data_IF_638561612700
#
_entry.id   IF_638561612700
#
_cell.length_a   1.000
_cell.length_b   1.000
_cell.length_c   1.000
_cell.angle_alpha   90.00
_cell.angle_beta   90.00
_cell.angle_gamma   90.00
#
_symmetry.space_group_name_H-M   'P 1'
#
loop_
_entity.id
_entity.type
_entity.pdbx_description
1 polymer ?
#
# COMPACT_ATOMS: atom_id res chain seq x y z
N UNK A 1 4.36 -18.54 60.33
CA UNK A 1 3.62 -17.48 59.72
C UNK A 1 3.76 -17.00 58.12
N UNK A 2 5.49 -16.78 58.45
CA UNK A 2 6.53 -16.23 57.11
C UNK A 2 6.46 -17.50 56.16
N UNK A 3 6.14 -18.65 56.34
CA UNK A 3 6.21 -19.81 54.94
C UNK A 3 4.86 -19.80 54.47
N UNK A 4 3.98 -19.41 55.16
CA UNK A 4 2.61 -19.40 54.32
C UNK A 4 2.35 -18.21 53.70
N UNK A 5 2.51 -16.83 54.26
CA UNK A 5 2.95 -15.99 53.11
C UNK A 5 3.58 -16.21 52.01
N UNK A 6 4.59 -16.52 51.94
CA UNK A 6 5.86 -16.95 51.28
C UNK A 6 4.69 -17.92 50.05
N UNK A 7 4.01 -18.86 50.62
CA UNK A 7 3.56 -19.55 49.48
C UNK A 7 2.31 -18.71 48.93
N UNK A 8 1.32 -18.17 49.11
CA UNK A 8 0.58 -17.06 48.82
C UNK A 8 1.21 -16.38 48.15
N UNK A 9 2.13 -15.66 48.33
CA UNK A 9 2.47 -14.64 47.23
C UNK A 9 3.34 -15.79 45.82
N UNK A 10 3.94 -16.74 46.26
CA UNK A 10 3.56 -17.86 44.93
C UNK A 10 2.40 -17.99 44.34
N UNK A 11 1.61 -18.16 45.07
CA UNK A 11 0.72 -19.12 44.01
C UNK A 11 -0.14 -17.82 43.24
N UNK A 12 -0.45 -16.24 44.21
CA UNK A 12 -0.56 -15.42 43.39
C UNK A 12 -0.06 -14.92 42.68
N UNK A 13 1.48 -15.14 42.45
CA UNK A 13 2.65 -14.46 41.42
C UNK A 13 2.03 -15.71 39.99
N UNK A 14 1.61 -17.15 40.51
CA UNK A 14 1.50 -18.03 39.33
C UNK A 14 -0.11 -17.81 38.91
N UNK A 15 -1.19 -17.24 39.63
CA UNK A 15 -2.42 -17.18 38.58
C UNK A 15 -2.07 -15.78 38.06
N UNK A 16 -1.08 -14.47 38.09
CA UNK A 16 -1.09 -13.59 37.46
C UNK A 16 -0.68 -13.60 36.28
N UNK A 17 0.65 -14.92 36.27
CA UNK A 17 1.42 -15.92 35.01
C UNK A 17 0.42 -16.41 34.42
N UNK A 18 -0.87 -16.68 34.32
CA UNK A 18 -1.50 -17.75 33.32
C UNK A 18 -2.63 -16.69 33.11
N UNK A 19 -3.29 -15.73 33.14
CA UNK A 19 -3.82 -14.27 32.89
C UNK A 19 -3.31 -13.33 31.71
N UNK A 20 -2.04 -14.21 31.13
CA UNK A 20 -1.16 -13.18 30.04
C UNK A 20 -1.74 -13.66 28.81
N UNK A 21 -2.85 -14.43 27.89
CA UNK A 21 -3.19 -14.92 27.09
C UNK A 21 -4.44 -14.89 26.72
N UNK A 22 -5.35 -13.90 27.60
CA UNK A 22 -6.78 -14.16 27.64
C UNK A 22 -7.26 -13.06 26.41
N UNK A 23 -8.22 -13.28 25.67
CA UNK A 23 -9.29 -12.52 24.97
C UNK A 23 -9.08 -11.14 25.76
N UNK A 24 -9.50 -11.03 27.15
CA UNK A 24 -10.06 -9.81 27.69
C UNK A 24 -8.75 -9.29 28.80
N UNK A 25 -7.77 -9.25 28.20
CA UNK A 25 -6.17 -9.12 28.81
C UNK A 25 -6.45 -7.76 28.44
N UNK A 26 -6.22 -6.11 29.24
CA UNK A 26 -5.68 -5.02 29.12
C UNK A 26 -4.94 -4.82 27.60
N UNK A 27 -5.31 -4.14 27.14
CA UNK A 27 -4.73 -3.85 25.54
C UNK A 27 -3.23 -4.02 25.42
N UNK A 28 -2.40 -3.27 26.70
CA UNK A 28 -1.15 -3.43 26.41
C UNK A 28 -0.41 -4.92 26.97
N UNK A 29 -1.40 -5.69 28.06
CA UNK A 29 -0.78 -7.13 27.85
C UNK A 29 -1.75 -8.28 26.94
N UNK A 30 -1.97 -7.67 25.81
CA UNK A 30 -2.42 -8.90 24.94
C UNK A 30 -1.27 -8.93 23.97
N UNK A 31 -1.37 -10.49 23.62
CA UNK A 31 -0.73 -10.85 22.91
C UNK A 31 -1.25 -10.95 21.65
N UNK A 32 -0.58 -10.70 20.18
CA UNK A 32 -1.24 -10.79 18.91
C UNK A 32 -2.40 -11.77 18.47
N UNK A 33 -2.32 -13.20 19.01
CA UNK A 33 -3.06 -14.37 19.05
C UNK A 33 -2.36 -14.82 17.76
N UNK A 34 -3.61 -16.12 17.70
CA UNK A 34 -3.08 -16.81 15.92
C UNK A 34 -3.62 -15.96 15.09
N UNK A 35 -3.13 -16.09 13.92
CA UNK A 35 -3.76 -16.12 12.42
C UNK A 35 -4.90 -15.71 12.47
N UNK A 36 -5.66 -14.98 12.11
CA UNK A 36 -7.84 -14.53 11.83
C UNK A 36 -7.95 -14.39 10.92
N UNK A 37 -9.21 -13.92 10.56
CA UNK A 37 -10.16 -13.25 9.29
C UNK A 37 -11.09 -13.05 9.66
N UNK A 38 -11.38 -11.51 8.87
CA UNK A 38 -13.18 -11.50 9.02
C UNK A 38 -13.09 -10.85 8.19
N UNK A 39 -14.20 -11.49 7.57
CA UNK A 39 -14.75 -11.08 6.25
C UNK A 39 -16.00 -9.95 6.15
N UNK A 40 -15.85 -9.23 5.18
CA UNK A 40 -16.88 -8.22 5.10
C UNK A 40 -17.31 -8.29 3.65
N UNK A 41 -18.70 -8.19 3.61
CA UNK A 41 -19.78 -7.89 2.25
C UNK A 41 -20.37 -6.52 2.39
N UNK A 42 -19.49 -5.45 1.80
CA UNK A 42 -20.05 -3.97 1.65
C UNK A 42 -21.62 -3.88 1.18
N UNK A 43 -22.45 -3.17 1.56
CA UNK A 43 -23.55 -3.04 0.93
C UNK A 43 -23.80 -1.48 -0.03
N UNK A 44 -22.74 -1.10 -0.17
CA UNK A 44 -22.64 -0.53 -1.52
C UNK A 44 -21.07 -0.79 -2.34
N UNK A 45 -21.05 0.12 -3.43
CA UNK A 45 -19.70 -0.20 -3.86
C UNK A 45 -18.39 0.23 -3.84
N UNK A 46 -17.24 0.07 -3.92
CA UNK A 46 -16.10 0.99 -3.20
C UNK A 46 -15.20 1.20 -4.28
N UNK A 47 -15.37 2.64 -4.70
CA UNK A 47 -14.47 3.10 -5.33
C UNK A 47 -13.41 3.88 -5.26
N UNK A 48 -13.28 3.86 -3.75
CA UNK A 48 -11.97 4.64 -3.26
C UNK A 48 -11.34 3.96 -2.07
N UNK A 49 -10.09 3.55 -1.60
CA UNK A 49 -9.87 3.31 -0.33
C UNK A 49 -8.68 4.00 0.19
N UNK A 50 -8.78 4.40 1.36
CA UNK A 50 -7.91 5.09 2.29
C UNK A 50 -7.45 4.27 3.59
N UNK A 51 -5.57 4.22 3.55
CA UNK A 51 -5.26 3.46 4.21
C UNK A 51 -4.21 4.16 5.49
N UNK A 52 -4.21 3.96 6.23
CA UNK A 52 -3.93 4.87 7.80
C UNK A 52 -2.46 3.03 8.56
N UNK A 53 -1.89 3.80 8.81
CA UNK A 53 -0.94 2.68 9.79
C UNK A 53 -0.41 1.50 8.83
N UNK A 54 -0.63 0.50 9.61
CA UNK A 54 0.18 -0.86 9.12
C UNK A 54 -0.65 -1.93 8.42
N UNK A 55 -1.39 -1.27 7.68
CA UNK A 55 -2.47 -2.54 6.62
C UNK A 55 -2.21 -2.18 5.18
N UNK A 56 -1.23 -3.70 4.72
CA UNK A 56 -1.30 -4.03 3.57
C UNK A 56 -2.47 -4.32 2.38
N UNK A 57 -2.68 -4.01 1.22
CA UNK A 57 -3.39 -4.66 0.41
C UNK A 57 -3.24 -5.36 -0.51
N UNK A 58 -3.69 -6.36 -0.99
CA UNK A 58 -4.04 -7.25 -2.06
C UNK A 58 -5.03 -7.05 -2.62
N UNK A 59 -5.06 -6.11 -3.87
CA UNK A 59 -6.35 -6.14 -4.90
C UNK A 59 -6.39 -7.13 -6.04
N UNK A 60 -7.36 -6.96 -6.51
CA UNK A 60 -8.02 -8.20 -7.52
C UNK A 60 -9.33 -7.67 -7.88
N UNK A 61 -9.49 -7.75 -9.46
CA UNK A 61 -11.19 -8.08 -9.81
C UNK A 61 -11.59 -8.66 -9.48
N UNK A 62 -13.42 -8.79 -9.27
CA UNK A 62 -13.51 -9.79 -8.51
C UNK A 62 -14.48 -10.40 -9.62
N UNK A 63 -15.07 -11.89 -9.50
CA UNK A 63 -15.06 -12.73 -10.55
C UNK A 63 -16.46 -12.02 -10.94
N UNK A 64 -17.12 -11.82 -9.82
CA UNK A 64 -18.78 -11.51 -9.56
C UNK A 64 -18.79 -9.68 -9.82
N UNK A 65 -20.03 -9.04 -9.86
CA UNK A 65 -20.14 -7.32 -9.87
C UNK A 65 -20.08 -7.27 -8.48
N UNK A 66 -20.33 -7.24 -7.58
CA UNK A 66 -20.46 -7.33 -5.92
C UNK A 66 -18.86 -6.99 -5.68
N UNK A 67 -18.43 -6.10 -4.73
CA UNK A 67 -17.31 -5.77 -3.81
C UNK A 67 -17.32 -6.83 -2.74
N UNK A 68 -16.02 -7.24 -2.20
CA UNK A 68 -15.93 -8.41 -1.05
C UNK A 68 -14.31 -7.48 -0.49
N UNK A 69 -14.18 -7.68 0.56
CA UNK A 69 -13.10 -8.09 1.34
C UNK A 69 -13.15 -8.80 2.63
N UNK A 70 -11.38 -8.90 3.07
CA UNK A 70 -11.18 -9.99 4.02
C UNK A 70 -9.95 -9.26 4.68
N UNK A 71 -10.15 -8.83 5.91
CA UNK A 71 -8.99 -8.54 6.54
C UNK A 71 -8.16 -9.72 7.44
N UNK A 72 -7.12 -9.89 7.53
CA UNK A 72 -6.15 -10.55 8.10
C UNK A 72 -4.96 -10.29 8.84
N UNK A 73 -5.55 -10.91 10.15
CA UNK A 73 -4.23 -10.36 11.07
C UNK A 73 -4.25 -11.32 12.26
N UNK A 74 -3.41 -10.80 13.26
CA UNK A 74 -3.51 -11.38 15.03
C UNK A 74 -4.88 -11.12 15.27
N UNK A 75 -5.61 -12.21 15.52
CA UNK A 75 -6.61 -12.92 16.39
C UNK A 75 -7.59 -11.75 16.92
N UNK A 76 -6.63 -11.62 17.98
CA UNK A 76 -6.78 -10.91 18.97
C UNK A 76 -6.44 -9.11 19.33
N UNK A 77 -6.13 -8.70 17.64
CA UNK A 77 -5.87 -7.18 17.12
C UNK A 77 -7.01 -7.13 16.11
N UNK A 78 -7.65 -7.55 15.61
CA UNK A 78 -9.20 -7.31 14.17
C UNK A 78 -9.88 -6.47 14.45
N UNK A 79 -10.30 -6.72 15.63
CA UNK A 79 -11.65 -5.77 16.32
C UNK A 79 -11.16 -4.82 16.70
N UNK A 80 -9.82 -4.59 16.94
CA UNK A 80 -9.31 -2.61 17.05
C UNK A 80 -9.06 -2.25 15.68
N UNK A 81 -9.17 -3.07 14.64
CA UNK A 81 -9.81 -2.17 13.06
C UNK A 81 -10.71 -1.52 12.92
N UNK A 82 -10.72 -0.51 12.00
CA UNK A 82 -11.53 0.23 12.30
C UNK A 82 -11.91 0.60 10.96
N UNK A 83 -13.05 0.45 10.18
CA UNK A 83 -14.04 0.72 8.65
C UNK A 83 -14.73 1.77 8.79
N UNK A 84 -14.84 2.45 7.87
CA UNK A 84 -16.05 4.05 7.41
C UNK A 84 -15.90 3.68 6.06
N UNK A 85 -17.02 3.40 5.81
CA UNK A 85 -17.63 3.22 4.47
C UNK A 85 -18.39 4.37 4.35
N UNK A 86 -18.49 5.62 3.24
CA UNK A 86 -19.38 6.54 2.73
C UNK A 86 -18.57 6.96 1.72
N UNK A 87 -19.77 7.01 1.38
CA UNK A 87 -20.41 7.82 -0.42
C UNK A 87 -18.71 7.05 -1.04
N UNK A 88 -19.14 5.98 -1.17
CA UNK A 88 -17.68 4.88 -1.64
C UNK A 88 -16.86 4.90 -1.71
N UNK A 89 -16.11 5.67 -0.17
CA UNK A 89 -14.74 5.71 0.19
C UNK A 89 -14.95 4.95 1.06
N UNK A 90 -13.58 3.95 1.56
CA UNK A 90 -13.55 2.98 2.58
C UNK A 90 -12.38 3.43 3.16
N UNK A 91 -12.64 4.07 4.19
CA UNK A 91 -11.60 4.28 5.32
C UNK A 91 -10.65 3.32 6.66
N UNK A 92 -9.50 2.90 6.37
CA UNK A 92 -9.25 1.76 7.10
C UNK A 92 -8.21 2.47 7.99
N UNK A 93 -8.58 2.64 9.24
CA UNK A 93 -7.07 2.30 10.62
C UNK A 93 -7.21 1.53 11.50
N UNK A 94 -6.01 1.48 12.25
CA UNK A 94 -5.78 0.67 12.87
C UNK A 94 -5.55 1.33 14.61
N UNK A 95 -6.37 0.96 15.55
CA UNK A 95 -6.67 1.31 16.62
C UNK A 95 -5.83 1.10 17.88
N UNK A 96 -5.12 0.07 17.24
CA UNK A 96 -4.39 -1.01 18.09
C UNK A 96 -3.58 0.22 19.21
N UNK A 97 -3.86 0.10 20.51
CA UNK A 97 -2.79 0.49 21.09
C UNK A 97 -1.10 -0.20 21.44
N UNK A 98 -0.25 -0.11 22.38
CA UNK A 98 1.02 -0.42 23.02
C UNK A 98 1.37 -1.72 22.09
N UNK A 99 2.02 -1.09 20.65
CA UNK A 99 2.45 -2.21 19.38
C UNK A 99 3.81 -2.02 20.18
N UNK A 100 4.50 -1.29 20.14
CA UNK A 100 5.78 -1.98 21.09
C UNK A 100 5.98 -2.65 21.99
N UNK A 101 5.36 -3.10 22.85
CA UNK A 101 4.88 -3.91 23.73
C UNK A 101 5.34 -5.80 23.15
N UNK A 102 4.80 -6.03 21.99
CA UNK A 102 4.69 -6.91 21.55
C UNK A 102 4.77 -7.33 19.97
N UNK A 103 4.99 -8.11 19.50
CA UNK A 103 5.35 -8.60 18.23
C UNK A 103 4.47 -8.46 17.36
N UNK A 104 4.37 -7.64 16.31
CA UNK A 104 3.36 -7.28 15.66
C UNK A 104 3.46 -7.45 14.29
N UNK A 105 2.04 -8.29 14.12
CA UNK A 105 1.84 -8.45 12.83
C UNK A 105 1.63 -7.09 11.84
N UNK A 106 1.39 -7.73 10.77
CA UNK A 106 1.15 -6.54 9.56
C UNK A 106 -0.41 -7.41 9.15
N UNK A 107 -1.22 -6.26 9.63
CA UNK A 107 -2.47 -6.20 8.76
C UNK A 107 -2.88 -6.90 7.34
N UNK A 108 -3.67 -7.81 6.66
CA UNK A 108 -3.76 -7.33 5.65
C UNK A 108 -5.08 -7.75 4.26
N UNK A 109 -5.18 -6.66 3.92
CA UNK A 109 -6.70 -6.47 3.68
C UNK A 109 -6.56 -7.12 1.89
N UNK A 110 -7.19 -8.18 1.70
CA UNK A 110 -7.38 -8.89 0.23
C UNK A 110 -9.21 -8.10 -0.20
N UNK A 111 -8.89 -7.31 -1.33
CA UNK A 111 -9.95 -7.06 -2.02
C UNK A 111 -10.36 -7.15 -3.33
N UNK A 112 -11.59 -7.64 -3.48
CA UNK A 112 -11.82 -7.91 -5.11
C UNK A 112 -13.06 -6.75 -5.37
N UNK A 113 -12.74 -6.49 -6.53
CA UNK A 113 -13.16 -5.45 -6.74
C UNK A 113 -13.36 -4.55 -8.42
N UNK A 114 -14.30 -4.23 -9.14
CA UNK A 114 -13.91 -4.17 -10.40
C UNK A 114 -14.66 -2.66 -10.28
N UNK A 115 -14.74 -1.89 -9.02
CA UNK A 115 -15.39 -0.61 -8.93
C UNK A 115 -14.57 0.42 -8.61
N UNK A 116 -13.65 -0.38 -7.89
CA UNK A 116 -12.52 0.43 -6.90
C UNK A 116 -11.29 1.33 -8.27
N UNK A 117 -11.15 2.85 -8.26
CA UNK A 117 -10.84 3.75 -9.35
C UNK A 117 -9.39 4.71 -8.24
N UNK A 118 -9.19 4.12 -7.25
CA UNK A 118 -8.32 5.29 -6.28
C UNK A 118 -7.79 4.20 -4.75
N UNK A 119 -6.70 4.00 -4.94
CA UNK A 119 -5.98 4.43 -3.09
C UNK A 119 -5.06 5.30 -3.29
N UNK A 120 -5.49 5.67 -1.71
CA UNK A 120 -4.90 6.85 -0.79
C UNK A 120 -4.16 6.27 0.32
N UNK A 121 -2.37 5.97 0.22
CA UNK A 121 -2.03 5.04 1.52
C UNK A 121 -1.20 5.90 2.01
N UNK A 122 -1.52 6.31 3.27
CA UNK A 122 -0.58 7.11 4.28
C UNK A 122 -0.18 6.33 5.17
N UNK A 123 -0.32 4.33 4.92
CA UNK A 123 0.26 3.44 6.27
C UNK A 123 1.80 3.31 5.78
N UNK A 124 2.15 2.43 6.62
CA UNK A 124 3.14 2.03 6.10
C UNK A 124 4.01 0.52 5.38
N UNK A 125 2.62 -0.15 5.02
CA UNK A 125 2.91 -1.33 3.90
C UNK A 125 1.95 -1.33 2.90
N UNK A 126 2.46 -1.62 1.70
CA UNK A 126 2.45 -1.73 0.08
C UNK A 126 0.78 -2.21 -0.24
N UNK A 127 0.85 -2.21 -1.35
CA UNK A 127 -0.28 -2.37 -2.32
C UNK A 127 0.23 -3.15 -3.05
N UNK A 128 -0.39 -4.11 -3.06
CA UNK A 128 0.08 -5.75 -4.44
C UNK A 128 -1.55 -5.65 -5.11
N UNK A 129 -1.41 -4.97 -6.61
CA UNK A 129 -1.89 -5.58 -7.51
C UNK A 129 -2.35 -6.63 -8.25
N UNK A 130 -3.22 -7.46 -8.58
CA UNK A 130 -2.86 -8.59 -9.04
C UNK A 130 -3.82 -8.31 -10.40
N UNK A 131 -3.30 -8.51 -11.97
CA UNK A 131 -4.16 -8.52 -12.80
C UNK A 131 -5.16 -7.56 -12.92
N UNK A 132 -5.13 -6.39 -12.40
CA UNK A 132 -6.07 -5.24 -12.20
C UNK A 132 -6.64 -5.23 -13.32
N UNK A 133 -7.85 -5.13 -14.12
CA UNK A 133 -8.39 -4.35 -15.32
C UNK A 133 -9.10 -3.64 -14.65
N UNK A 134 -9.18 -2.07 -15.52
CA UNK A 134 -10.01 -0.83 -14.90
C UNK A 134 -9.42 0.02 -16.31
N UNK A 135 -10.27 0.71 -16.87
CA UNK A 135 -10.72 2.12 -17.18
C UNK A 135 -9.74 3.37 -16.67
N UNK A 136 -9.27 3.27 -15.71
CA UNK A 136 -8.45 4.04 -15.07
C UNK A 136 -8.31 3.86 -13.49
N UNK A 137 -7.11 4.53 -13.43
CA UNK A 137 -7.19 3.93 -11.98
C UNK A 137 -5.78 4.33 -11.28
N UNK A 138 -5.99 5.25 -10.08
CA UNK A 138 -5.47 6.19 -9.14
C UNK A 138 -4.68 5.47 -7.85
N UNK A 139 -3.54 5.44 -8.09
CA UNK A 139 -2.65 5.18 -7.08
C UNK A 139 -2.07 6.10 -6.33
N UNK A 140 -1.95 6.62 -5.16
CA UNK A 140 -1.23 7.98 -4.62
C UNK A 140 -0.68 7.62 -3.20
N UNK A 141 0.42 7.80 -2.84
CA UNK A 141 1.17 7.17 -1.35
C UNK A 141 1.41 8.53 -0.67
N UNK A 142 1.67 9.06 0.00
CA UNK A 142 1.57 10.27 1.00
C UNK A 142 2.52 10.04 2.19
N UNK A 143 4.10 9.82 2.60
CA UNK A 143 4.32 10.47 3.82
C UNK A 143 4.69 8.75 4.38
N UNK A 144 4.63 7.80 3.40
CA UNK A 144 4.95 6.38 3.07
C UNK A 144 6.12 5.87 2.64
N UNK A 145 6.70 4.81 3.29
CA UNK A 145 7.95 3.91 2.97
C UNK A 145 7.43 2.65 2.32
N UNK A 146 6.58 2.68 1.75
CA UNK A 146 5.75 1.40 1.25
C UNK A 146 6.49 1.05 -0.14
N UNK A 147 6.72 -0.13 0.21
CA UNK A 147 7.01 -0.72 -1.37
C UNK A 147 6.10 -1.12 -1.98
N UNK A 148 5.73 -1.18 -3.55
CA UNK A 148 4.52 -1.27 -4.12
C UNK A 148 4.51 -1.99 -5.11
N UNK A 149 3.86 -3.14 -5.72
CA UNK A 149 3.62 -3.94 -6.70
C UNK A 149 2.43 -3.92 -7.47
N UNK A 150 2.46 -3.03 -8.61
CA UNK A 150 1.51 -2.64 -9.42
C UNK A 150 1.05 -3.61 -10.56
N UNK A 151 -0.19 -4.77 -11.06
CA UNK A 151 0.03 -5.36 -12.46
C UNK A 151 -1.21 -4.62 -12.65
N UNK A 152 -1.06 -4.09 -13.77
CA UNK A 152 -2.76 -3.34 -14.69
C UNK A 152 -2.26 -3.56 -15.67
N UNK A 153 -3.99 -3.86 -16.18
CA UNK A 153 -4.28 -3.76 -17.59
C UNK A 153 -5.45 -2.36 -17.85
N UNK A 154 -5.17 -1.68 -18.89
CA UNK A 154 -6.41 -0.83 -19.06
C UNK A 154 -6.16 0.46 -20.07
N UNK A 155 -6.70 1.71 -19.47
CA UNK A 155 -6.97 2.65 -19.81
C UNK A 155 -5.88 4.04 -19.56
N UNK A 156 -6.47 4.19 -18.44
CA UNK A 156 -5.57 5.23 -17.60
C UNK A 156 -4.49 4.84 -16.14
N UNK A 157 -3.69 4.72 -15.90
CA UNK A 157 -3.22 4.66 -14.87
C UNK A 157 -2.19 5.74 -14.40
N UNK A 158 -2.06 6.29 -12.96
CA UNK A 158 -1.78 7.05 -12.23
C UNK A 158 -1.23 7.19 -11.19
N UNK A 159 0.39 7.19 -10.97
CA UNK A 159 0.83 6.90 -9.99
C UNK A 159 1.42 8.12 -9.47
N UNK A 160 1.48 8.42 -8.17
CA UNK A 160 1.89 9.83 -7.02
C UNK A 160 2.34 9.39 -6.22
N UNK A 161 4.11 9.72 -6.34
CA UNK A 161 4.56 9.85 -4.86
C UNK A 161 4.57 10.98 -4.08
N UNK A 162 3.92 11.31 -2.85
CA UNK A 162 4.02 12.76 -2.24
C UNK A 162 5.13 12.69 -0.75
N UNK A 163 6.13 13.06 -0.74
CA UNK A 163 7.01 13.46 0.34
C UNK A 163 7.33 11.90 0.97
N UNK A 164 7.47 11.32 0.11
CA UNK A 164 7.25 9.61 0.50
C UNK A 164 8.88 9.09 -0.29
N UNK A 165 9.36 7.55 0.73
CA UNK A 165 10.40 7.11 0.46
C UNK A 165 10.03 5.86 0.34
N UNK A 166 9.29 4.90 -0.63
CA UNK A 166 9.12 3.89 -0.68
C UNK A 166 9.14 3.53 -2.25
N UNK A 167 8.64 2.30 -3.27
CA UNK A 167 9.07 1.97 -4.25
C UNK A 167 7.71 1.55 -5.16
N UNK A 168 7.33 2.10 -5.95
CA UNK A 168 6.42 1.00 -7.27
C UNK A 168 7.54 0.32 -8.27
N UNK A 169 6.93 -0.73 -7.86
CA UNK A 169 6.85 -2.03 -9.44
C UNK A 169 5.33 -2.19 -10.24
N UNK A 170 5.71 -1.52 -11.58
CA UNK A 170 4.68 -1.28 -12.52
C UNK A 170 4.91 -2.33 -13.57
N UNK A 171 3.55 -3.55 -13.78
CA UNK A 171 3.93 -4.27 -14.90
C UNK A 171 2.34 -4.06 -15.74
N UNK A 172 2.53 -4.58 -16.60
CA UNK A 172 0.49 -5.22 -17.74
C UNK A 172 0.93 -4.33 -18.60
N UNK A 173 -0.10 -3.70 -19.25
CA UNK A 173 -0.56 -2.29 -20.00
C UNK A 173 -1.57 -0.88 -19.77
N UNK A 174 -1.18 -0.14 -20.22
CA UNK A 174 -1.61 0.82 -19.63
C UNK A 174 -1.62 1.82 -21.11
N UNK A 175 -3.17 2.44 -21.51
CA UNK A 175 -3.09 3.22 -22.85
C UNK A 175 -2.66 4.82 -22.44
N UNK A 176 -2.63 5.26 -20.96
CA UNK A 176 -1.55 6.40 -20.96
C UNK A 176 -1.38 5.74 -19.24
N UNK A 177 0.03 6.40 -19.31
CA UNK A 177 0.96 6.31 -17.80
C UNK A 177 1.40 7.65 -17.54
N UNK A 178 0.96 7.56 -15.95
CA UNK A 178 1.30 9.32 -15.21
C UNK A 178 2.16 8.66 -14.23
N UNK A 179 2.95 9.17 -14.15
CA UNK A 179 4.12 8.94 -12.61
C UNK A 179 4.51 10.50 -12.57
N UNK A 180 4.11 10.60 -10.69
CA UNK A 180 4.63 11.59 -10.24
C UNK A 180 5.84 11.20 -9.08
N UNK A 181 6.97 11.75 -8.88
CA UNK A 181 7.02 11.66 -7.27
C UNK A 181 8.12 12.93 -6.89
N UNK A 182 7.65 13.30 -5.94
CA UNK A 182 8.93 14.55 -4.99
C UNK A 182 9.30 14.47 -3.90
N UNK A 183 9.55 12.92 -3.32
CA UNK A 183 10.45 12.68 -2.20
C UNK A 183 11.42 12.15 -2.80
N UNK A 184 12.16 10.79 -1.93
CA UNK A 184 12.78 9.01 -2.13
C UNK A 184 12.40 8.23 -2.80
N UNK A 185 11.28 8.74 -3.24
CA UNK A 185 10.59 7.07 -4.00
C UNK A 185 11.46 7.29 -5.43
N UNK A 186 11.56 5.69 -5.76
CA UNK A 186 11.64 5.33 -6.89
C UNK A 186 10.16 4.61 -7.49
N UNK A 187 10.12 4.78 -8.86
CA UNK A 187 9.39 4.05 -10.26
C UNK A 187 9.49 3.10 -10.71
N UNK A 188 9.60 1.46 -11.02
CA UNK A 188 10.28 1.02 -11.97
C UNK A 188 8.91 0.57 -13.11
N UNK A 189 8.55 1.25 -14.08
CA UNK A 189 7.93 1.81 -15.37
C UNK A 189 8.16 0.44 -16.37
N UNK A 190 9.37 -0.05 -16.12
CA UNK A 190 10.01 -0.97 -17.24
C UNK A 190 9.41 -2.42 -17.92
N UNK A 191 8.27 -2.38 -16.50
CA UNK A 191 7.11 -3.73 -17.20
C UNK A 191 6.11 -3.61 -17.43
N UNK A 192 5.47 -2.01 -17.67
CA UNK A 192 4.11 -1.79 -18.45
C UNK A 192 4.44 -1.04 -19.55
N UNK A 193 3.60 -1.70 -20.38
CA UNK A 193 3.79 -1.03 -21.68
C UNK A 193 2.99 -0.10 -22.05
N UNK A 194 3.42 1.02 -22.68
CA UNK A 194 2.10 2.48 -22.69
C UNK A 194 2.33 2.74 -24.04
N UNK A 195 1.37 3.46 -24.53
CA UNK A 195 1.98 4.19 -25.86
C UNK A 195 1.91 5.77 -25.67
N UNK A 196 1.33 6.22 -24.61
CA UNK A 196 1.48 7.58 -23.93
C UNK A 196 2.03 7.31 -22.51
N UNK A 197 2.99 8.11 -22.23
CA UNK A 197 3.62 8.19 -20.95
C UNK A 197 3.93 9.85 -20.62
N UNK A 198 3.78 9.91 -19.47
CA UNK A 198 3.60 11.49 -18.57
C UNK A 198 4.60 11.14 -17.75
N UNK A 199 5.53 11.74 -17.26
CA UNK A 199 6.83 12.00 -16.32
C UNK A 199 7.37 13.09 -15.46
N UNK A 200 6.82 13.47 -14.25
CA UNK A 200 7.29 14.10 -13.51
C UNK A 200 8.16 13.54 -12.43
N UNK A 201 9.53 14.35 -12.47
CA UNK A 201 10.32 13.50 -11.38
C UNK A 201 10.74 14.86 -10.72
N UNK A 202 10.53 15.55 -9.79
CA UNK A 202 10.54 16.54 -8.90
C UNK A 202 11.45 15.94 -7.60
N UNK A 203 11.27 15.18 -7.23
CA UNK A 203 12.18 14.32 -6.70
C UNK A 203 13.66 13.74 -6.78
N UNK A 204 14.04 12.73 -5.89
CA UNK A 204 15.63 12.45 -5.95
C UNK A 204 16.01 11.45 -6.43
N UNK A 205 15.30 10.14 -6.24
CA UNK A 205 15.43 9.01 -7.00
C UNK A 205 15.05 8.98 -8.28
N UNK A 206 15.20 7.63 -8.96
CA UNK A 206 14.77 7.47 -10.41
C UNK A 206 13.59 6.97 -10.80
N UNK A 207 12.88 7.42 -12.04
CA UNK A 207 11.47 6.84 -12.89
C UNK A 207 12.19 5.96 -14.00
N UNK A 208 11.76 5.03 -13.80
CA UNK A 208 12.13 4.47 -15.53
C UNK A 208 10.95 3.82 -15.87
N UNK A 209 11.41 3.51 -17.00
CA UNK A 209 10.22 3.97 -18.02
C UNK A 209 10.55 2.63 -19.67
N UNK A 210 9.19 2.29 -19.97
CA UNK A 210 9.53 1.72 -21.21
C UNK A 210 8.62 1.99 -22.61
N UNK A 211 8.35 3.61 -22.86
CA UNK A 211 7.75 4.34 -24.00
C UNK A 211 7.36 3.48 -24.77
N UNK A 212 6.35 3.34 -25.47
CA UNK A 212 6.27 2.25 -27.24
C UNK A 212 6.15 3.54 -28.09
N UNK A 213 5.56 5.07 -28.10
CA UNK A 213 5.31 5.88 -28.79
C UNK A 213 5.70 7.15 -28.68
N UNK A 214 5.12 7.71 -27.46
CA UNK A 214 5.33 9.08 -26.79
C UNK A 214 5.57 8.91 -25.58
N UNK A 215 6.59 9.94 -24.77
CA UNK A 215 7.16 10.31 -23.77
C UNK A 215 7.24 11.46 -23.25
N UNK A 216 6.32 12.32 -22.33
CA UNK A 216 6.81 13.81 -22.03
C UNK A 216 7.46 13.30 -20.72
N UNK A 217 8.61 14.31 -20.33
CA UNK A 217 9.07 13.76 -19.31
C UNK A 217 9.94 14.98 -18.20
N UNK A 218 9.35 15.40 -17.50
CA UNK A 218 10.01 16.82 -16.26
C UNK A 218 10.71 16.03 -15.67
N UNK A 219 11.72 16.94 -15.15
CA UNK A 219 12.53 16.85 -14.05
C UNK A 219 12.55 18.08 -13.60
N UNK A 220 11.93 18.24 -12.73
CA UNK A 220 12.22 19.52 -11.26
C UNK A 220 13.54 19.20 -9.98
N UNK A 221 13.61 17.92 -10.21
CA UNK A 221 14.99 17.49 -8.95
C UNK A 221 15.91 16.87 -9.17
N UNK A 222 16.66 16.19 -8.23
CA UNK A 222 17.87 15.65 -8.55
C UNK A 222 18.02 14.25 -8.80
N UNK A 223 16.47 13.62 -9.38
CA UNK A 223 16.49 12.20 -9.62
C UNK A 223 16.39 12.32 -11.13
N UNK A 224 16.91 11.35 -12.02
CA UNK A 224 16.66 11.00 -13.33
C UNK A 224 15.45 10.64 -13.60
N UNK A 225 15.23 10.28 -14.96
CA UNK A 225 14.51 9.49 -15.87
C UNK A 225 15.29 8.95 -16.52
N UNK A 226 15.03 7.21 -16.70
CA UNK A 226 15.47 6.21 -17.36
C UNK A 226 14.71 5.99 -18.31
N UNK A 227 14.66 5.87 -19.63
CA UNK A 227 13.64 5.08 -20.42
C UNK A 227 14.51 4.43 -21.75
N UNK A 228 14.17 3.03 -22.25
CA UNK A 228 14.57 2.14 -23.26
C UNK A 228 14.17 2.10 -24.56
N UNK A 229 13.75 2.97 -24.88
CA UNK A 229 13.31 2.67 -26.50
C UNK A 229 13.47 4.14 -27.11
N UNK A 230 14.77 3.94 -27.67
CA UNK A 230 14.86 5.15 -29.04
C UNK A 230 13.61 5.40 -30.14
N UNK A 231 12.85 4.37 -30.36
CA UNK A 231 12.16 4.77 -31.44
C UNK A 231 10.98 5.86 -30.98
N UNK A 232 10.53 5.90 -29.72
CA UNK A 232 9.27 7.09 -28.97
C UNK A 232 9.78 8.01 -29.23
N UNK A 233 8.90 9.25 -29.53
CA UNK A 233 8.85 10.86 -29.77
C UNK A 233 8.97 11.11 -28.00
N UNK A 234 10.60 12.15 -28.41
CA UNK A 234 10.47 12.15 -26.52
C UNK A 234 10.26 13.88 -26.38
N UNK A 235 9.78 14.38 -25.81
CA UNK A 235 9.57 15.56 -25.05
C UNK A 235 10.15 15.55 -23.81
N UNK A 236 11.26 16.86 -23.28
CA UNK A 236 11.40 17.17 -22.10
C UNK A 236 11.60 18.72 -21.59
N UNK A 237 11.52 18.58 -20.22
CA UNK A 237 11.52 19.87 -19.40
C UNK A 237 12.54 19.20 -18.35
N UNK A 238 13.88 20.11 -18.04
CA UNK A 238 14.69 20.00 -17.32
C UNK A 238 14.50 21.26 -16.64
N UNK A 239 14.62 21.29 -15.05
CA UNK A 239 14.99 22.75 -14.64
C UNK A 239 15.52 22.27 -13.23
N UNK A 240 15.64 21.09 -13.29
CA UNK A 240 16.64 20.56 -11.73
C UNK A 240 17.72 19.95 -12.25
N UNK A 241 18.34 19.71 -11.14
CA UNK A 241 19.84 18.97 -11.65
C UNK A 241 20.07 17.00 -12.13
N UNK A 242 18.71 16.71 -12.13
CA UNK A 242 18.44 15.18 -12.53
C UNK A 242 18.91 15.46 -14.02
N UNK A 243 18.88 14.41 -14.96
CA UNK A 243 19.01 13.33 -16.11
C UNK A 243 18.04 12.96 -17.00
N UNK A 244 17.82 13.16 -18.06
CA UNK A 244 17.10 12.07 -19.20
C UNK A 244 17.84 11.21 -19.72
N UNK A 245 18.25 9.97 -19.22
CA UNK A 245 19.15 9.27 -19.75
C UNK A 245 18.42 7.78 -20.54
N UNK A 246 18.81 7.61 -21.67
CA UNK A 246 18.82 6.48 -22.80
C UNK A 246 19.53 5.09 -21.67
N UNK A 247 18.50 4.29 -21.46
CA UNK A 247 19.47 2.67 -20.70
C UNK A 247 19.20 1.89 -21.07
N UNK A 248 20.09 0.65 -21.69
CA UNK A 248 19.50 -0.77 -21.75
C UNK A 248 19.48 -1.46 -20.73
N UNK A 249 18.06 -1.94 -20.58
CA UNK A 249 17.67 -2.82 -19.28
C UNK A 249 16.93 -4.03 -19.76
#
# INVERSE_FOLDING_TARGET
MEKVERIILMVIALLILNSCNKENAPECLQTTGSQGSLVYLPIEAITEIILYDNIGVNLKNSENEDSSFTLSGGENLLNDISFELENGVLTITNDNKCNWSRKYSTFLLNIQSNWLRRINNYGSEGVVMENFNSSRFLFEQESSLADNYLDFTGGELTVNFHSSAGSAELTGTAEKLFLYTNGLNSIDGSGILSPSIFTNNSGRNQIITAPTEYMYAYIGGSGSILYNNLSASITSEIVGSGELVYAHY
#
